data_IF_940937296455
#
_entry.id   IF_940937296455
#
_cell.length_a   1.000
_cell.length_b   1.000
_cell.length_c   1.000
_cell.angle_alpha   90.00
_cell.angle_beta   90.00
_cell.angle_gamma   90.00
#
_symmetry.space_group_name_H-M   'P 1'
#
loop_
_entity.id
_entity.type
_entity.pdbx_description
1 polymer ?
#
# COMPACT_ATOMS: atom_id res chain seq x y z
N UNK A 1 1.00 15.20 -33.41
CA UNK A 1 1.00 13.78 -32.69
C UNK A 1 2.45 14.30 -31.99
N UNK A 2 2.59 14.45 -30.66
CA UNK A 2 3.64 14.62 -30.00
C UNK A 2 4.02 13.84 -28.34
N UNK A 3 4.15 12.54 -28.59
CA UNK A 3 4.67 11.79 -27.22
C UNK A 3 5.33 12.85 -26.14
N UNK A 4 4.60 12.65 -25.03
CA UNK A 4 4.94 13.40 -23.40
C UNK A 4 5.75 12.46 -23.10
N UNK A 5 6.80 12.09 -23.19
CA UNK A 5 7.64 11.12 -22.47
C UNK A 5 7.63 11.74 -20.58
N UNK A 6 6.70 11.19 -19.78
CA UNK A 6 7.13 11.61 -18.42
C UNK A 6 8.25 10.61 -17.66
N UNK A 7 9.13 11.92 -18.11
CA UNK A 7 10.32 10.79 -16.76
C UNK A 7 10.34 11.18 -15.48
N UNK A 8 9.82 10.62 -14.67
CA UNK A 8 9.63 10.22 -13.35
C UNK A 8 11.48 10.11 -12.76
N UNK A 9 12.00 11.52 -12.30
CA UNK A 9 13.23 11.16 -11.92
C UNK A 9 13.57 10.86 -10.34
N UNK A 10 13.59 9.89 -9.69
CA UNK A 10 14.14 9.53 -8.84
C UNK A 10 15.09 10.02 -8.19
N UNK A 11 14.87 10.82 -6.95
CA UNK A 11 16.03 11.25 -6.52
C UNK A 11 16.42 10.52 -5.23
N UNK A 12 17.82 9.97 -5.41
CA UNK A 12 18.27 8.86 -4.11
C UNK A 12 18.97 10.04 -3.23
N UNK A 13 18.46 10.01 -1.79
CA UNK A 13 19.61 11.00 -0.91
C UNK A 13 20.16 9.97 -0.54
N UNK A 14 21.41 9.97 -0.86
CA UNK A 14 22.43 9.73 0.29
C UNK A 14 23.10 10.47 1.07
N UNK A 15 23.03 9.94 2.62
CA UNK A 15 23.66 10.54 3.68
C UNK A 15 23.64 10.02 4.60
N UNK A 16 25.20 9.12 4.98
CA UNK A 16 26.44 9.77 5.14
C UNK A 16 27.06 9.23 6.26
N UNK A 17 28.42 9.13 6.06
CA UNK A 17 29.29 7.94 7.16
C UNK A 17 29.45 8.90 8.27
N UNK A 18 29.39 7.96 9.42
CA UNK A 18 30.13 8.14 10.67
C UNK A 18 31.14 7.03 10.77
N UNK A 19 32.82 7.05 10.24
CA UNK A 19 33.20 6.72 10.73
C UNK A 19 33.63 7.21 11.81
N UNK A 20 34.04 6.05 13.04
CA UNK A 20 34.74 6.97 15.10
C UNK A 20 35.66 5.34 14.45
N UNK A 21 37.13 5.92 14.58
CA UNK A 21 38.06 5.51 14.51
C UNK A 21 38.23 5.41 16.38
N UNK A 22 38.80 4.58 17.04
CA UNK A 22 39.54 4.10 18.03
C UNK A 22 40.34 3.23 18.25
N UNK A 23 42.21 3.82 17.80
CA UNK A 23 43.01 3.16 17.22
C UNK A 23 43.55 2.33 19.19
N UNK A 24 43.99 1.69 19.12
CA UNK A 24 45.22 1.45 20.02
C UNK A 24 46.15 -0.27 19.86
N UNK A 25 47.29 0.48 19.46
CA UNK A 25 48.52 -0.11 19.17
C UNK A 25 48.54 -1.36 20.38
N UNK A 26 49.33 -2.53 20.54
CA UNK A 26 50.63 -2.74 20.75
C UNK A 26 50.59 -4.43 20.63
N UNK A 27 51.54 -4.50 19.41
CA UNK A 27 52.89 -5.55 19.89
C UNK A 27 53.23 -6.69 20.36
N UNK A 28 53.38 -8.07 19.69
CA UNK A 28 54.53 -8.84 19.81
C UNK A 28 54.35 -9.93 20.66
N UNK A 29 54.60 -11.04 19.82
CA UNK A 29 55.69 -12.17 20.32
C UNK A 29 55.33 -13.04 21.29
N UNK A 30 54.83 -14.81 20.52
CA UNK A 30 55.17 -15.82 20.28
C UNK A 30 55.66 -16.68 21.47
N UNK A 31 55.59 -17.71 21.64
CA UNK A 31 55.63 -19.29 22.29
C UNK A 31 54.81 -19.96 22.86
N UNK A 32 54.33 -20.74 21.79
CA UNK A 32 54.36 -22.45 22.27
C UNK A 32 54.11 -22.66 24.28
N UNK A 33 53.09 -23.01 24.43
CA UNK A 33 52.79 -23.99 25.86
C UNK A 33 51.79 -25.30 25.33
N UNK A 34 52.17 -26.24 25.37
CA UNK A 34 51.84 -27.31 25.78
C UNK A 34 50.68 -27.65 26.68
N UNK A 35 49.52 -28.18 26.64
CA UNK A 35 48.70 -29.43 27.04
C UNK A 35 48.75 -29.25 28.51
N UNK A 36 47.09 -29.29 28.99
CA UNK A 36 46.35 -29.11 29.72
C UNK A 36 45.65 -30.20 29.80
N UNK A 37 45.03 -31.59 30.05
CA UNK A 37 43.67 -32.03 29.97
C UNK A 37 43.12 -31.93 31.15
N UNK A 38 42.15 -31.05 31.46
CA UNK A 38 41.32 -30.58 32.51
C UNK A 38 39.71 -31.32 31.76
N UNK A 39 39.54 -32.69 33.16
CA UNK A 39 38.38 -33.13 33.11
C UNK A 39 37.54 -32.46 34.31
N UNK A 40 36.73 -31.94 33.31
CA UNK A 40 35.64 -30.99 34.08
C UNK A 40 34.27 -31.95 33.71
N UNK A 41 33.74 -32.30 34.77
CA UNK A 41 32.28 -31.89 35.19
C UNK A 41 31.25 -32.99 34.65
N UNK A 42 30.70 -33.84 34.42
CA UNK A 42 29.65 -34.11 33.50
C UNK A 42 27.97 -33.39 34.07
N UNK A 43 28.12 -32.02 33.72
CA UNK A 43 26.92 -31.38 34.11
C UNK A 43 25.85 -32.14 32.84
N UNK A 44 24.53 -33.12 33.19
CA UNK A 44 23.67 -33.55 33.01
C UNK A 44 22.75 -32.61 32.53
N UNK A 45 23.06 -31.51 31.61
CA UNK A 45 21.67 -31.01 31.41
C UNK A 45 21.41 -31.78 30.23
N UNK A 46 20.00 -32.31 30.12
CA UNK A 46 19.24 -32.64 29.37
C UNK A 46 19.08 -31.75 28.17
N UNK A 47 19.88 -32.13 27.58
CA UNK A 47 19.57 -31.65 25.76
C UNK A 47 17.90 -31.97 25.62
N UNK A 48 17.15 -30.54 25.88
CA UNK A 48 15.70 -30.50 25.20
C UNK A 48 16.50 -30.41 23.52
N UNK A 49 16.32 -31.72 22.54
CA UNK A 49 16.19 -31.78 21.55
C UNK A 49 15.68 -29.93 21.30
N UNK A 50 16.27 -29.48 20.67
CA UNK A 50 15.58 -27.80 20.38
C UNK A 50 14.51 -28.12 19.18
N UNK A 51 13.27 -28.83 19.41
CA UNK A 51 12.70 -28.92 17.94
C UNK A 51 12.89 -28.05 16.59
N UNK A 52 12.83 -28.19 15.64
CA UNK A 52 13.25 -27.51 14.48
C UNK A 52 11.93 -26.49 14.62
N UNK A 53 12.08 -25.06 14.38
CA UNK A 53 10.86 -24.49 14.07
C UNK A 53 9.96 -24.86 13.64
N UNK A 54 8.43 -25.16 13.48
CA UNK A 54 7.68 -25.15 12.53
C UNK A 54 6.91 -23.92 11.65
N UNK A 55 7.55 -23.90 10.21
CA UNK A 55 7.02 -22.57 9.85
C UNK A 55 6.41 -22.62 8.67
N UNK A 56 5.76 -21.86 8.64
CA UNK A 56 4.61 -22.12 6.99
C UNK A 56 4.80 -20.50 6.13
N UNK A 57 4.11 -20.54 5.46
CA UNK A 57 4.40 -19.33 4.56
C UNK A 57 2.83 -19.02 3.92
N UNK A 58 2.78 -17.76 3.18
CA UNK A 58 1.50 -17.34 2.62
C UNK A 58 2.00 -16.50 1.78
N UNK A 59 1.32 -16.53 0.42
CA UNK A 59 1.90 -15.62 -0.89
C UNK A 59 0.71 -14.40 -0.59
N UNK A 60 0.68 -13.37 -0.16
CA UNK A 60 0.09 -12.36 0.44
C UNK A 60 -0.99 -11.87 -1.00
N UNK A 61 0.35 -11.78 -2.49
CA UNK A 61 -0.63 -11.34 -3.75
C UNK A 61 -1.48 -12.40 -3.90
N UNK A 62 -1.74 -13.52 -3.79
CA UNK A 62 -2.39 -14.55 -4.16
C UNK A 62 -3.93 -14.67 -2.87
N UNK A 63 -3.32 -13.98 -2.00
CA UNK A 63 -4.64 -13.82 -0.63
C UNK A 63 -5.16 -12.69 -1.47
N UNK A 64 -4.96 -11.79 -1.69
CA UNK A 64 -5.21 -10.34 -2.21
C UNK A 64 -6.03 -10.49 -3.08
N UNK A 65 -5.52 -11.12 -4.14
CA UNK A 65 -6.36 -11.34 -5.49
C UNK A 65 -7.70 -12.48 -5.43
N UNK A 66 -7.29 -13.34 -4.42
CA UNK A 66 -8.65 -14.09 -4.26
C UNK A 66 -9.51 -13.98 -3.01
N UNK A 67 -9.46 -12.87 -2.27
CA UNK A 67 -10.13 -12.46 -1.06
C UNK A 67 -11.18 -11.92 -1.43
N UNK A 68 -12.26 -12.29 -0.89
CA UNK A 68 -13.65 -11.81 -1.68
C UNK A 68 -13.47 -10.18 -1.05
N UNK A 69 -13.61 -9.92 0.24
CA UNK A 69 -13.14 -8.52 1.00
C UNK A 69 -12.53 -7.53 -0.19
N UNK A 70 -11.37 -7.99 -0.52
CA UNK A 70 -10.12 -7.49 -1.08
C UNK A 70 -10.73 -7.08 -2.23
N UNK A 71 -11.14 -8.24 -3.08
CA UNK A 71 -12.07 -8.05 -4.31
C UNK A 71 -13.50 -6.86 -4.45
N UNK A 72 -13.95 -6.91 -3.17
CA UNK A 72 -15.47 -5.76 -3.00
C UNK A 72 -14.91 -4.51 -2.81
N UNK A 73 -13.75 -4.13 -1.98
CA UNK A 73 -12.77 -3.29 -2.19
C UNK A 73 -12.27 -2.69 -3.05
N UNK A 74 -11.74 -3.50 -3.78
CA UNK A 74 -11.12 -3.33 -5.09
C UNK A 74 -12.43 -2.51 -5.87
N UNK A 75 -13.47 -2.87 -6.32
CA UNK A 75 -14.52 -2.49 -6.75
C UNK A 75 -14.93 -0.93 -7.06
N UNK A 76 -14.84 -0.96 -5.24
CA UNK A 76 -15.45 0.12 -4.85
C UNK A 76 -14.24 1.08 -5.25
N UNK A 77 -13.20 0.71 -4.93
CA UNK A 77 -11.64 2.12 -4.89
C UNK A 77 -12.09 2.26 -6.77
N UNK A 78 -12.47 1.42 -7.72
CA UNK A 78 -12.47 1.67 -9.07
C UNK A 78 -13.86 2.80 -9.45
N UNK A 79 -15.10 2.54 -8.87
CA UNK A 79 -16.08 2.66 -8.83
C UNK A 79 -15.78 4.69 -8.47
N UNK A 80 -14.93 4.96 -7.46
CA UNK A 80 -14.66 6.14 -7.14
C UNK A 80 -13.79 6.45 -8.17
N UNK A 81 -12.58 5.89 -8.79
CA UNK A 81 -12.15 6.63 -9.42
C UNK A 81 -12.73 6.97 -10.45
N UNK A 82 -13.76 5.89 -11.35
CA UNK A 82 -14.58 5.93 -12.33
C UNK A 82 -15.51 7.11 -12.40
N UNK A 83 -15.74 7.11 -10.94
CA UNK A 83 -16.84 8.63 -10.84
C UNK A 83 -16.14 9.89 -10.98
N UNK A 84 -14.68 10.06 -10.08
CA UNK A 84 -14.15 11.04 -9.88
C UNK A 84 -13.00 12.00 -11.80
N UNK A 85 -12.64 10.60 -12.60
CA UNK A 85 -12.60 10.99 -13.73
C UNK A 85 -14.50 11.49 -14.73
N UNK A 86 -15.40 10.50 -14.40
CA UNK A 86 -16.49 11.15 -15.24
C UNK A 86 -16.97 12.76 -14.50
N UNK A 87 -16.30 13.26 -13.27
CA UNK A 87 -16.87 14.65 -12.80
C UNK A 87 -15.99 15.61 -13.54
N UNK A 88 -14.58 15.42 -13.38
CA UNK A 88 -13.63 15.86 -14.03
C UNK A 88 -13.97 16.54 -15.81
N UNK A 89 -14.26 15.44 -16.19
CA UNK A 89 -14.91 15.39 -17.93
C UNK A 89 -16.13 16.43 -17.89
N UNK A 90 -16.88 16.08 -17.23
CA UNK A 90 -18.47 17.03 -16.97
C UNK A 90 -18.25 18.48 -16.69
N UNK A 91 -17.41 18.87 -15.59
CA UNK A 91 -16.69 20.36 -15.42
C UNK A 91 -15.85 21.28 -16.35
N UNK A 92 -15.11 19.88 -16.82
CA UNK A 92 -14.54 20.64 -18.17
C UNK A 92 -14.99 21.22 -19.12
N UNK A 93 -15.78 20.29 -19.61
CA UNK A 93 -17.62 20.35 -20.50
C UNK A 93 -18.19 21.38 -19.95
N UNK A 94 -18.56 21.59 -19.26
CA UNK A 94 -19.10 22.92 -18.55
C UNK A 94 -18.60 24.24 -18.53
N UNK A 95 -17.39 24.22 -18.18
CA UNK A 95 -17.01 25.44 -18.07
C UNK A 95 -16.19 25.53 -19.92
N UNK A 96 -16.10 24.77 -20.59
CA UNK A 96 -15.63 25.24 -22.06
C UNK A 96 -16.68 25.58 -22.71
N UNK A 97 -18.38 24.54 -22.67
CA UNK A 97 -18.86 25.32 -23.01
C UNK A 97 -19.31 26.63 -22.94
N UNK A 98 -19.58 26.80 -21.53
CA UNK A 98 -20.00 28.32 -20.93
C UNK A 98 -18.49 29.53 -21.50
N UNK A 99 -17.93 28.81 -21.43
CA UNK A 99 -16.33 29.86 -22.24
C UNK A 99 -16.78 30.40 -23.68
N UNK A 100 -17.05 29.16 -24.27
CA UNK A 100 -17.56 29.70 -25.76
C UNK A 100 -18.80 30.38 -26.19
N UNK A 101 -19.87 30.16 -25.08
CA UNK A 101 -21.09 30.65 -24.91
C UNK A 101 -20.39 32.50 -25.08
N UNK A 102 -19.76 32.42 -24.21
CA UNK A 102 -19.16 33.94 -23.68
C UNK A 102 -18.27 34.26 -24.88
N UNK A 103 -17.79 33.63 -25.38
CA UNK A 103 -16.98 34.44 -26.98
C UNK A 103 -18.37 34.59 -28.20
N UNK A 104 -19.01 34.03 -28.05
CA UNK A 104 -20.35 34.25 -29.17
C UNK A 104 -20.82 35.54 -28.91
N UNK A 105 -20.96 35.15 -27.43
CA UNK A 105 -21.91 36.58 -27.33
C UNK A 105 -20.65 37.60 -28.26
N UNK A 106 -19.68 37.59 -27.32
CA UNK A 106 -18.63 39.15 -28.04
C UNK A 106 -18.82 39.73 -29.11
N UNK A 107 -18.78 38.01 -29.83
CA UNK A 107 -18.49 38.13 -31.73
C UNK A 107 -19.75 38.93 -32.20
N UNK A 108 -20.90 38.44 -31.79
CA UNK A 108 -22.31 38.89 -32.15
C UNK A 108 -22.80 40.37 -31.72
N UNK A 109 -21.96 41.07 -30.55
CA UNK A 109 -22.47 42.42 -29.84
C UNK A 109 -23.68 41.89 -28.72
N UNK A 110 -23.94 40.62 -28.53
CA UNK A 110 -24.87 39.89 -27.32
C UNK A 110 -24.97 40.36 -26.09
N UNK A 111 -23.69 41.37 -25.36
CA UNK A 111 -23.96 41.66 -24.15
C UNK A 111 -24.08 43.31 -24.35
N UNK A 112 -25.71 43.36 -23.46
CA UNK A 112 -26.61 44.75 -23.46
C UNK A 112 -25.87 45.61 -22.86
N UNK A 113 -24.95 45.07 -21.87
CA UNK A 113 -24.51 46.08 -20.87
C UNK A 113 -22.83 45.60 -20.50
N UNK A 114 -21.37 46.32 -20.06
CA UNK A 114 -20.59 45.87 -19.05
C UNK A 114 -20.99 45.12 -18.01
N UNK A 115 -22.43 45.30 -17.35
CA UNK A 115 -22.30 44.44 -16.06
C UNK A 115 -23.01 43.14 -16.16
N UNK A 116 -23.05 42.80 -17.71
CA UNK A 116 -24.05 41.67 -18.06
C UNK A 116 -23.13 40.80 -18.33
N UNK A 117 -21.60 41.66 -19.17
CA UNK A 117 -20.44 40.48 -19.50
C UNK A 117 -19.50 40.46 -18.24
N UNK A 118 -19.44 41.46 -17.17
CA UNK A 118 -18.93 40.92 -16.12
C UNK A 118 -19.72 40.29 -15.21
N UNK A 119 -20.84 40.40 -14.77
CA UNK A 119 -21.30 38.84 -14.23
C UNK A 119 -21.38 37.52 -15.02
N UNK A 120 -20.87 37.33 -16.47
CA UNK A 120 -20.37 36.37 -17.38
C UNK A 120 -19.03 35.69 -16.85
N UNK A 121 -18.18 37.11 -16.53
CA UNK A 121 -17.45 36.69 -16.40
C UNK A 121 -16.78 35.90 -14.82
N UNK A 122 -17.55 36.27 -13.30
CA UNK A 122 -17.57 35.98 -12.29
C UNK A 122 -18.86 34.34 -12.06
N UNK A 123 -19.40 34.12 -13.24
CA UNK A 123 -19.87 32.88 -13.17
C UNK A 123 -18.69 31.61 -13.63
N UNK A 124 -18.22 32.40 -14.89
CA UNK A 124 -17.04 31.82 -14.81
C UNK A 124 -15.95 31.24 -14.04
N UNK A 125 -15.30 32.35 -13.05
CA UNK A 125 -14.60 32.18 -11.93
C UNK A 125 -15.66 31.22 -10.78
N UNK A 126 -16.73 31.31 -11.30
CA UNK A 126 -17.13 30.49 -10.15
C UNK A 126 -17.46 28.84 -10.23
N UNK A 127 -17.71 29.03 -11.23
CA UNK A 127 -17.66 27.56 -11.97
C UNK A 127 -16.23 26.90 -11.70
N UNK A 128 -15.39 27.30 -12.27
CA UNK A 128 -13.98 27.03 -12.03
C UNK A 128 -13.46 26.46 -10.20
N UNK A 129 -13.96 27.46 -9.83
CA UNK A 129 -13.62 27.57 -8.34
C UNK A 129 -14.38 26.32 -7.44
N UNK A 130 -15.65 25.97 -8.00
CA UNK A 130 -16.61 25.40 -7.83
C UNK A 130 -16.31 23.73 -8.13
N UNK A 131 -15.59 23.75 -9.58
CA UNK A 131 -14.95 22.57 -9.97
C UNK A 131 -13.39 22.33 -9.29
N UNK A 132 -12.77 22.79 -9.14
CA UNK A 132 -11.74 22.58 -8.44
C UNK A 132 -11.78 22.39 -6.77
N UNK A 133 -12.59 22.61 -6.01
CA UNK A 133 -13.00 22.30 -5.07
C UNK A 133 -13.53 21.06 -4.77
N UNK A 134 -14.70 21.04 -5.93
CA UNK A 134 -15.16 19.14 -5.92
C UNK A 134 -14.39 18.26 -5.77
N UNK A 135 -13.21 18.38 -7.08
CA UNK A 135 -12.18 17.73 -7.55
C UNK A 135 -10.90 17.04 -5.84
N UNK A 136 -10.61 18.60 -5.42
CA UNK A 136 -10.48 18.46 -4.21
C UNK A 136 -11.06 17.58 -3.25
N UNK A 137 -12.22 17.68 -2.97
CA UNK A 137 -12.84 16.76 -2.01
C UNK A 137 -13.18 14.99 -2.58
N UNK A 138 -12.91 15.16 -3.85
CA UNK A 138 -13.21 13.73 -5.00
C UNK A 138 -11.86 13.13 -4.49
N UNK A 139 -10.73 13.82 -4.89
CA UNK A 139 -9.32 13.20 -4.40
C UNK A 139 -9.24 12.86 -2.53
N UNK A 140 -9.51 13.57 -1.83
CA UNK A 140 -9.25 13.25 -0.38
C UNK A 140 -9.95 12.36 -0.21
N UNK A 141 -11.62 12.23 -0.84
CA UNK A 141 -11.92 11.06 -0.71
C UNK A 141 -11.68 9.47 -1.23
N UNK A 142 -10.76 9.55 -2.35
CA UNK A 142 -10.63 8.56 -2.88
C UNK A 142 -9.61 7.89 -2.02
N UNK A 143 -8.49 8.77 -1.99
CA UNK A 143 -6.80 8.34 -0.63
C UNK A 143 -7.81 7.85 0.91
N UNK A 144 -8.45 8.38 1.19
CA UNK A 144 -9.42 7.84 2.30
C UNK A 144 -9.73 6.63 2.57
N UNK A 145 -10.58 6.42 1.56
CA UNK A 145 -11.28 5.12 0.89
C UNK A 145 -10.31 3.82 1.08
N UNK A 146 -9.40 4.12 0.02
CA UNK A 146 -8.60 3.15 -0.49
C UNK A 146 -7.40 3.17 0.69
N UNK A 147 -7.07 3.96 1.70
CA UNK A 147 -6.40 4.07 3.23
C UNK A 147 -7.01 2.99 3.54
N UNK A 148 -8.43 3.17 4.01
CA UNK A 148 -9.13 2.70 4.73
C UNK A 148 -9.55 1.02 4.59
N UNK A 149 -9.89 0.86 3.25
CA UNK A 149 -9.97 -0.32 2.55
C UNK A 149 -8.66 -1.40 2.54
N UNK A 150 -7.27 -0.54 2.23
CA UNK A 150 -6.11 -1.69 2.87
C UNK A 150 -6.16 -1.79 4.16
N UNK A 151 -6.39 -1.05 5.05
CA UNK A 151 -6.56 -1.28 6.60
C UNK A 151 -7.12 -2.28 7.46
N UNK A 152 -8.59 -2.27 6.65
CA UNK A 152 -9.76 -3.40 6.49
C UNK A 152 -9.04 -4.76 6.13
N UNK A 153 -8.41 -4.55 5.33
CA UNK A 153 -8.15 -6.15 4.74
C UNK A 153 -6.89 -6.26 5.19
N UNK A 154 -5.78 -5.83 5.41
CA UNK A 154 -4.75 -6.21 6.55
C UNK A 154 -5.26 -6.62 7.63
N UNK A 155 -6.17 -5.86 8.26
CA UNK A 155 -7.17 -6.05 9.90
C UNK A 155 -7.49 -7.78 9.90
N UNK A 156 -8.34 -7.98 9.03
CA UNK A 156 -8.90 -9.04 8.55
C UNK A 156 -8.13 -10.06 8.18
N UNK A 157 -7.22 -10.11 7.81
CA UNK A 157 -6.37 -11.12 7.19
C UNK A 157 -5.22 -11.42 8.73
N UNK A 158 -4.71 -10.28 9.54
CA UNK A 158 -4.23 -10.53 10.91
C UNK A 158 -5.07 -11.46 11.80
N UNK A 159 -6.08 -10.63 11.73
CA UNK A 159 -7.11 -11.61 12.67
C UNK A 159 -7.37 -12.93 12.38
N UNK A 160 -7.66 -12.65 11.25
CA UNK A 160 -8.29 -14.49 10.85
C UNK A 160 -6.37 -15.22 10.77
N UNK A 161 -5.41 -14.78 10.70
CA UNK A 161 -4.31 -15.42 10.73
C UNK A 161 -3.53 -16.35 12.05
N UNK A 162 -3.99 -15.15 12.95
CA UNK A 162 -3.83 -15.32 14.52
C UNK A 162 -5.08 -16.50 15.21
N UNK A 163 -6.44 -16.30 14.82
CA UNK A 163 -7.00 -17.30 15.04
C UNK A 163 -7.02 -18.83 14.32
N UNK A 164 -6.81 -18.77 13.30
CA UNK A 164 -5.88 -19.90 12.67
C UNK A 164 -4.91 -20.73 13.28
N UNK A 165 -3.48 -20.34 13.74
CA UNK A 165 -2.60 -20.23 14.44
C UNK A 165 -3.18 -21.44 15.62
N UNK A 166 -3.78 -20.69 16.52
CA UNK A 166 -4.42 -20.98 17.87
C UNK A 166 -4.09 -22.35 17.91
N UNK A 167 -4.79 -23.24 16.61
CA UNK A 167 -5.36 -24.80 15.89
C UNK A 167 -3.89 -25.45 15.68
N UNK A 168 -3.36 -24.79 14.67
CA UNK A 168 -2.06 -25.23 14.30
C UNK A 168 -1.09 -24.81 14.43
N UNK A 169 -0.63 -24.28 16.10
CA UNK A 169 0.48 -24.22 16.45
C UNK A 169 2.12 -23.86 15.68
N UNK A 170 1.81 -23.59 14.61
CA UNK A 170 3.07 -23.11 13.80
C UNK A 170 3.76 -21.60 14.71
N UNK A 171 5.19 -22.13 14.89
CA UNK A 171 6.22 -20.93 15.17
C UNK A 171 6.22 -19.71 14.92
N UNK A 172 6.28 -19.61 13.16
CA UNK A 172 6.05 -18.70 12.12
C UNK A 172 4.96 -18.91 11.00
N UNK A 173 4.26 -17.60 10.51
CA UNK A 173 3.65 -17.52 9.12
C UNK A 173 4.35 -16.40 8.61
N UNK A 174 4.88 -16.58 7.70
CA UNK A 174 6.20 -15.88 7.04
C UNK A 174 5.04 -15.35 5.76
N UNK A 175 5.97 -14.41 5.10
CA UNK A 175 5.59 -13.90 3.72
C UNK A 175 6.09 -14.41 2.89
N UNK A 176 5.82 -14.94 1.72
CA UNK A 176 6.45 -15.29 0.77
C UNK A 176 7.66 -14.10 -0.24
N UNK A 177 6.98 -13.05 -0.19
CA UNK A 177 7.76 -12.36 -0.65
C UNK A 177 9.37 -11.99 0.25
N UNK A 178 9.23 -12.13 1.71
CA UNK A 178 10.40 -11.95 2.70
C UNK A 178 11.53 -12.96 2.83
N UNK A 179 11.14 -13.82 1.47
CA UNK A 179 11.95 -15.21 1.60
C UNK A 179 12.72 -15.02 0.35
N UNK A 180 14.08 -15.35 0.43
CA UNK A 180 14.49 -15.76 -0.95
C UNK A 180 13.78 -17.28 -1.76
N UNK A 181 14.12 -18.09 -0.81
CA UNK A 181 13.61 -19.61 -1.06
C UNK A 181 13.20 -19.64 -0.15
N UNK A 182 12.14 -20.92 -0.30
CA UNK A 182 11.45 -21.49 1.11
C UNK A 182 10.44 -22.68 0.04
N UNK A 183 10.18 -24.12 0.73
CA UNK A 183 9.94 -25.19 0.16
C UNK A 183 8.49 -24.69 0.34
N UNK A 184 7.76 -25.59 -1.40
CA UNK A 184 6.46 -25.24 -1.62
C UNK A 184 5.51 -26.32 -0.77
N UNK A 185 5.96 -26.91 0.04
CA UNK A 185 5.22 -28.00 0.88
C UNK A 185 4.75 -27.50 1.87
N UNK A 186 5.15 -26.12 2.18
CA UNK A 186 4.92 -25.36 3.50
C UNK A 186 4.18 -24.15 2.97
N UNK A 187 3.64 -24.39 1.86
CA UNK A 187 2.63 -23.37 1.30
C UNK A 187 1.02 -23.25 2.09
N UNK A 188 0.60 -22.33 3.09
CA UNK A 188 -0.77 -22.36 3.41
C UNK A 188 -1.73 -21.42 2.69
N UNK A 189 -0.79 -20.97 1.37
CA UNK A 189 -2.13 -19.98 1.28
C UNK A 189 -3.58 -20.13 0.83
N UNK A 190 -3.69 -21.52 0.06
CA UNK A 190 -4.93 -21.80 0.14
C UNK A 190 -5.99 -21.79 1.07
N UNK A 191 -5.45 -22.47 2.19
CA UNK A 191 -6.29 -22.52 3.30
C UNK A 191 -6.55 -21.36 4.34
N UNK A 192 -5.51 -20.56 3.83
CA UNK A 192 -5.77 -18.60 4.64
C UNK A 192 -7.17 -18.38 3.80
N UNK A 193 -6.77 -18.40 2.25
CA UNK A 193 -7.76 -17.91 1.41
C UNK A 193 -9.39 -18.55 1.57
N UNK A 194 -9.61 -19.71 1.43
CA UNK A 194 -10.66 -20.49 1.93
C UNK A 194 -11.19 -19.87 3.09
N UNK A 195 -10.61 -20.06 4.40
CA UNK A 195 -10.87 -19.64 5.56
C UNK A 195 -11.21 -18.17 5.56
N UNK A 196 -10.72 -17.54 5.00
CA UNK A 196 -11.08 -15.84 4.95
C UNK A 196 -12.21 -15.58 4.54
N UNK A 197 -12.51 -16.21 3.47
CA UNK A 197 -13.57 -16.62 2.35
C UNK A 197 -14.92 -16.50 3.06
N UNK A 198 -14.73 -18.05 3.91
CA UNK A 198 -15.59 -18.28 4.61
C UNK A 198 -15.99 -17.63 6.08
N UNK A 199 -15.45 -17.06 6.25
CA UNK A 199 -15.39 -16.15 7.39
C UNK A 199 -16.02 -15.05 6.69
N UNK A 200 -16.20 -14.37 5.86
CA UNK A 200 -16.63 -13.07 5.04
C UNK A 200 -17.93 -12.95 4.36
N UNK A 201 -18.11 -14.63 3.89
CA UNK A 201 -19.51 -14.24 3.44
C UNK A 201 -20.18 -14.86 4.17
N UNK A 202 -20.03 -15.50 5.68
CA UNK A 202 -20.85 -15.58 6.94
C UNK A 202 -21.31 -14.66 7.81
N UNK A 203 -20.40 -13.04 7.65
CA UNK A 203 -21.14 -11.68 7.85
C UNK A 203 -22.39 -11.01 6.94
N UNK A 204 -21.94 -10.99 5.81
CA UNK A 204 -22.73 -10.56 4.72
C UNK A 204 -23.90 -11.42 4.54
N UNK A 205 -24.22 -12.31 4.90
CA UNK A 205 -25.13 -12.99 4.82
C UNK A 205 -26.44 -13.73 5.92
N UNK A 206 -25.63 -11.97 6.67
CA UNK A 206 -27.01 -11.66 7.59
C UNK A 206 -27.55 -10.44 7.59
#
# INVERSE_FOLDING_TARGET
MKKIQLTIAAAIIASGLFATSCSNDNKTADKNVKGQTEKTGKTSAKDKARELPNYRYVDVDTVLAKYNLAKDYNEEILRLQTNMESQMKRHQSEIQNFASSMDKKMQNNGYLSEASFKQDQNNLASMQDKAQKNMASLQSNFETSAMQAQQAVNDSIEAFVKEYNKTRGYDAILFKNATLYINPDLDITNEIVEGLNARYNKVNKK
#
